data_IF_070909588398
#
_entry.id   IF_070909588398
#
_cell.length_a   1.000
_cell.length_b   1.000
_cell.length_c   1.000
_cell.angle_alpha   90.00
_cell.angle_beta   90.00
_cell.angle_gamma   90.00
#
_symmetry.space_group_name_H-M   'P 1'
#
loop_
_entity.id
_entity.type
_entity.pdbx_description
1 polymer ?
#
# COMPACT_ATOMS: atom_id res chain seq x y z
N UNK A 1 -37.55 16.03 -27.44
CA UNK A 1 -36.30 16.40 -28.11
C UNK A 1 -35.35 15.27 -27.54
N UNK A 2 -34.68 14.17 -28.06
CA UNK A 2 -33.54 13.77 -27.63
C UNK A 2 -31.99 14.39 -27.15
N UNK A 3 -31.32 13.98 -26.46
CA UNK A 3 -30.37 14.67 -26.22
C UNK A 3 -29.14 13.85 -27.91
N UNK A 4 -29.34 13.37 -28.43
CA UNK A 4 -28.81 13.09 -29.81
C UNK A 4 -29.65 14.33 -30.63
N UNK A 5 -30.40 15.14 -30.70
CA UNK A 5 -30.55 15.80 -31.42
C UNK A 5 -29.89 17.46 -30.93
N UNK A 6 -29.57 17.62 -30.63
CA UNK A 6 -28.75 18.62 -29.88
C UNK A 6 -27.14 19.08 -30.88
N UNK A 7 -26.73 20.24 -31.80
CA UNK A 7 -25.55 20.36 -32.58
C UNK A 7 -24.41 19.87 -31.30
N UNK A 8 -23.63 19.15 -32.02
CA UNK A 8 -22.51 18.94 -31.23
C UNK A 8 -21.44 19.84 -30.25
N UNK A 9 -21.61 20.96 -31.03
CA UNK A 9 -20.99 22.23 -30.12
C UNK A 9 -22.03 22.64 -28.63
N UNK A 10 -23.36 22.70 -28.89
CA UNK A 10 -23.69 22.92 -27.72
C UNK A 10 -24.35 21.73 -26.89
N UNK A 11 -23.49 20.52 -27.03
CA UNK A 11 -24.20 19.48 -26.18
C UNK A 11 -22.60 19.42 -25.38
N UNK A 12 -21.66 19.65 -26.40
CA UNK A 12 -20.28 19.84 -25.76
C UNK A 12 -20.35 20.92 -24.64
N UNK A 13 -20.57 22.12 -24.90
CA UNK A 13 -21.13 23.47 -23.98
C UNK A 13 -21.96 23.30 -23.24
N UNK A 14 -22.76 22.56 -22.85
CA UNK A 14 -23.59 21.98 -21.76
C UNK A 14 -23.03 21.10 -20.71
N UNK A 15 -22.42 20.01 -21.13
CA UNK A 15 -21.78 19.19 -20.52
C UNK A 15 -20.38 19.45 -20.06
N UNK A 16 -19.38 20.85 -20.41
CA UNK A 16 -18.85 21.74 -20.06
C UNK A 16 -19.06 22.72 -18.67
N UNK A 17 -20.37 23.28 -18.66
CA UNK A 17 -20.59 24.23 -18.11
C UNK A 17 -21.52 23.25 -16.67
N UNK A 18 -21.60 22.14 -17.17
CA UNK A 18 -22.28 21.25 -16.10
C UNK A 18 -21.11 20.50 -14.73
N UNK A 19 -19.72 20.17 -15.62
CA UNK A 19 -18.50 19.79 -15.52
C UNK A 19 -17.56 21.26 -14.29
N UNK A 20 -18.13 22.19 -15.07
CA UNK A 20 -17.54 23.47 -14.34
C UNK A 20 -18.29 23.49 -12.77
N UNK A 21 -19.63 23.50 -12.85
CA UNK A 21 -20.29 23.70 -11.70
C UNK A 21 -20.39 23.02 -10.58
N UNK A 22 -19.65 21.56 -11.22
CA UNK A 22 -19.77 20.13 -10.02
C UNK A 22 -18.56 19.79 -9.48
N UNK A 23 -18.68 19.03 -8.60
CA UNK A 23 -17.00 18.50 -8.13
C UNK A 23 -17.07 17.26 -9.08
N UNK A 24 -15.59 16.84 -9.23
CA UNK A 24 -15.26 15.74 -10.32
C UNK A 24 -15.97 14.71 -10.38
N UNK A 25 -16.14 14.15 -8.74
CA UNK A 25 -17.00 13.14 -8.14
C UNK A 25 -18.45 12.71 -8.93
N UNK A 26 -18.85 13.89 -8.44
CA UNK A 26 -20.14 14.45 -9.01
C UNK A 26 -20.45 13.80 -10.36
N UNK A 27 -20.13 14.89 -11.26
CA UNK A 27 -19.78 15.23 -12.81
C UNK A 27 -19.62 13.25 -13.28
N UNK A 28 -18.48 13.17 -12.71
CA UNK A 28 -18.40 11.56 -13.03
C UNK A 28 -19.24 10.94 -12.83
N UNK A 29 -20.28 10.63 -12.08
CA UNK A 29 -21.83 10.08 -11.88
C UNK A 29 -22.51 10.41 -13.31
N UNK A 30 -22.50 11.65 -13.85
CA UNK A 30 -23.16 11.75 -14.85
C UNK A 30 -23.34 11.11 -16.08
N UNK A 31 -21.86 10.51 -16.68
CA UNK A 31 -21.30 9.74 -17.51
C UNK A 31 -22.42 8.40 -17.92
N UNK A 32 -23.40 7.73 -17.60
CA UNK A 32 -23.98 6.71 -17.51
C UNK A 32 -25.28 7.14 -18.02
N UNK A 33 -25.27 8.55 -18.72
CA UNK A 33 -26.66 8.51 -19.49
C UNK A 33 -26.57 8.10 -20.84
N UNK A 34 -25.29 7.97 -22.16
CA UNK A 34 -25.23 7.47 -22.86
C UNK A 34 -23.16 7.25 -23.33
N UNK A 35 -22.84 6.23 -24.18
CA UNK A 35 -21.76 6.00 -24.63
C UNK A 35 -20.69 8.06 -25.01
N UNK A 36 -21.39 8.57 -25.74
CA UNK A 36 -21.21 9.73 -26.34
C UNK A 36 -20.85 10.93 -25.04
N UNK A 37 -22.00 10.98 -24.14
CA UNK A 37 -22.19 11.45 -22.94
C UNK A 37 -21.00 10.95 -22.23
N UNK A 38 -20.90 9.94 -22.01
CA UNK A 38 -19.30 9.26 -21.03
C UNK A 38 -18.01 9.74 -21.81
N UNK A 39 -17.40 10.04 -22.80
CA UNK A 39 -16.45 10.31 -23.12
C UNK A 39 -16.48 12.11 -23.48
N UNK A 40 -17.73 12.73 -23.47
CA UNK A 40 -17.54 14.39 -22.92
C UNK A 40 -17.00 14.53 -21.83
N UNK A 41 -17.73 13.70 -21.08
CA UNK A 41 -17.67 14.11 -19.61
C UNK A 41 -16.18 13.26 -18.82
N UNK A 42 -15.65 12.22 -19.54
CA UNK A 42 -14.16 11.98 -19.07
C UNK A 42 -13.45 13.09 -19.56
N UNK A 43 -13.32 13.49 -20.98
CA UNK A 43 -12.93 14.75 -21.28
C UNK A 43 -13.05 15.96 -20.84
N UNK A 44 -14.15 16.19 -20.33
CA UNK A 44 -14.28 17.50 -19.53
C UNK A 44 -13.48 17.54 -17.56
N UNK A 45 -13.68 16.39 -17.68
CA UNK A 45 -13.16 15.69 -16.05
C UNK A 45 -11.66 15.96 -15.92
N UNK A 46 -10.97 14.94 -16.83
CA UNK A 46 -9.79 14.53 -16.43
C UNK A 46 -8.45 15.39 -17.57
N UNK A 47 -9.35 15.86 -18.71
CA UNK A 47 -8.40 17.06 -19.74
C UNK A 47 -8.40 18.65 -19.73
N UNK A 48 -9.10 19.11 -18.76
CA UNK A 48 -10.11 20.38 -18.50
C UNK A 48 -10.05 20.59 -17.32
N UNK A 49 -10.71 19.86 -15.81
CA UNK A 49 -9.93 20.19 -14.64
C UNK A 49 -8.62 20.19 -14.42
N UNK A 50 -8.47 21.23 -13.08
CA UNK A 50 -7.20 21.33 -12.47
C UNK A 50 -6.61 20.17 -11.53
N UNK A 51 -5.91 20.31 -11.19
CA UNK A 51 -5.43 19.20 -10.03
C UNK A 51 -6.36 19.77 -8.59
N UNK A 52 -6.47 21.09 -8.48
CA UNK A 52 -6.99 21.33 -7.22
C UNK A 52 -8.20 20.76 -7.28
N UNK A 53 -8.79 20.54 -8.65
CA UNK A 53 -10.67 20.09 -8.27
C UNK A 53 -10.78 18.74 -7.90
N UNK A 54 -9.49 18.15 -7.92
CA UNK A 54 -9.42 16.90 -6.97
C UNK A 54 -8.87 16.94 -5.88
N UNK A 55 -8.25 17.50 -5.26
CA UNK A 55 -7.77 17.61 -3.83
C UNK A 55 -8.72 18.68 -2.80
N UNK A 56 -9.61 18.19 -2.01
CA UNK A 56 -10.01 18.72 -0.59
C UNK A 56 -9.15 18.98 0.44
N UNK A 57 -9.39 20.14 0.92
CA UNK A 57 -8.46 20.17 2.23
C UNK A 57 -9.51 20.75 2.90
N UNK A 58 -9.64 19.47 4.00
CA UNK A 58 -10.91 19.27 5.34
C UNK A 58 -9.97 20.30 6.46
N UNK A 59 -10.58 22.03 6.80
CA UNK A 59 -10.44 22.53 7.59
C UNK A 59 -10.88 22.40 8.94
N UNK A 60 -11.57 21.39 9.11
CA UNK A 60 -12.12 20.82 10.27
C UNK A 60 -11.08 19.84 11.43
N UNK A 61 -9.92 19.81 11.18
CA UNK A 61 -9.07 18.83 12.15
C UNK A 61 -7.79 19.47 12.38
N UNK A 62 -7.34 20.09 12.04
CA UNK A 62 -6.38 21.60 12.90
C UNK A 62 -4.91 20.78 11.93
N UNK A 63 -5.02 19.82 11.35
CA UNK A 63 -4.14 19.18 9.94
C UNK A 63 -4.75 19.47 9.05
N UNK A 64 -4.07 20.15 8.10
CA UNK A 64 -4.26 20.83 6.43
C UNK A 64 -4.10 19.40 5.63
N UNK A 65 -4.47 18.30 5.69
CA UNK A 65 -4.29 17.54 5.01
C UNK A 65 -4.72 17.36 3.64
N UNK A 66 -4.08 17.12 2.77
CA UNK A 66 -4.92 17.44 1.64
C UNK A 66 -5.73 15.47 1.28
N UNK A 67 -6.73 16.15 0.68
CA UNK A 67 -7.66 14.75 0.91
C UNK A 67 -7.78 14.19 -0.91
N UNK A 68 -7.62 12.92 -1.47
CA UNK A 68 -7.88 12.94 -2.61
C UNK A 68 -9.24 12.37 -3.09
N UNK A 69 -9.63 13.34 -3.57
CA UNK A 69 -11.67 12.68 -4.10
C UNK A 69 -10.93 10.92 -4.64
N UNK A 70 -11.64 10.13 -3.84
CA UNK A 70 -11.90 8.78 -4.31
C UNK A 70 -11.84 8.57 -6.54
N UNK A 71 -12.49 9.65 -6.65
CA UNK A 71 -12.30 9.29 -8.22
C UNK A 71 -10.37 9.47 -8.63
N UNK A 72 -10.03 10.64 -8.25
CA UNK A 72 -8.48 10.16 -8.47
C UNK A 72 -7.84 8.90 -8.34
N UNK A 73 -8.22 8.58 -7.32
CA UNK A 73 -7.34 7.38 -6.80
C UNK A 73 -7.86 5.93 -7.36
N UNK A 74 -8.78 5.91 -7.63
CA UNK A 74 -9.69 4.50 -8.34
C UNK A 74 -9.21 5.04 -9.44
N UNK A 75 -8.57 5.77 -10.31
CA UNK A 75 -8.53 6.10 -12.09
C UNK A 75 -7.07 7.02 -12.33
N UNK A 76 -6.22 6.56 -11.35
CA UNK A 76 -4.96 6.97 -11.11
C UNK A 76 -3.98 6.69 -12.78
N UNK A 77 -4.48 5.18 -13.30
CA UNK A 77 -4.11 5.24 -14.87
C UNK A 77 -4.48 5.56 -15.71
N UNK A 78 -5.77 5.99 -15.60
CA UNK A 78 -6.06 6.80 -16.75
C UNK A 78 -5.79 8.05 -16.94
N UNK A 79 -5.63 8.92 -15.52
CA UNK A 79 -4.57 10.13 -15.08
C UNK A 79 -3.59 10.41 -15.91
N UNK A 80 -2.57 9.17 -15.28
CA UNK A 80 -0.89 8.95 -15.46
C UNK A 80 -0.61 8.89 -17.14
N UNK A 81 -1.42 7.84 -17.64
CA UNK A 81 -1.34 8.00 -19.15
C UNK A 81 -1.96 7.80 -19.89
N UNK A 82 -3.70 7.64 -19.96
CA UNK A 82 -4.51 7.85 -21.10
C UNK A 82 -4.68 9.30 -21.20
N UNK A 83 -4.42 10.34 -20.26
CA UNK A 83 -4.09 11.52 -20.94
C UNK A 83 -3.00 12.42 -20.82
N UNK A 84 -2.47 13.34 -21.95
CA UNK A 84 -1.83 13.89 -22.47
C UNK A 84 -1.01 15.15 -21.59
N UNK A 85 -1.90 15.90 -21.09
CA UNK A 85 -1.80 16.75 -20.00
C UNK A 85 -2.21 17.65 -18.96
N UNK A 86 -1.81 17.27 -17.56
CA UNK A 86 -3.21 17.30 -16.45
C UNK A 86 -2.44 19.00 -16.19
N UNK A 87 -3.60 19.88 -15.90
CA UNK A 87 -3.12 20.87 -15.43
C UNK A 87 -2.99 21.32 -14.08
N UNK A 88 -1.53 21.57 -13.62
CA UNK A 88 -1.18 21.36 -12.28
C UNK A 88 -0.56 20.10 -11.61
N UNK A 89 -0.50 19.29 -12.55
CA UNK A 89 0.58 17.76 -12.29
C UNK A 89 1.76 17.99 -12.75
N UNK A 90 2.79 17.58 -11.84
CA UNK A 90 3.72 17.34 -12.55
C UNK A 90 4.26 15.98 -13.23
N UNK A 91 4.90 16.01 -13.84
CA UNK A 91 5.48 14.53 -15.22
C UNK A 91 6.12 13.83 -14.18
N UNK A 92 6.35 13.90 -12.97
CA UNK A 92 7.32 13.57 -12.49
C UNK A 92 6.95 11.33 -12.32
N UNK A 93 6.05 11.40 -12.72
CA UNK A 93 5.07 10.12 -12.01
C UNK A 93 5.17 9.71 -13.03
N UNK A 94 5.04 9.81 -14.14
CA UNK A 94 4.98 9.45 -15.94
C UNK A 94 6.39 8.99 -16.20
N UNK A 95 6.96 10.03 -15.68
CA UNK A 95 8.91 9.53 -16.16
C UNK A 95 9.36 8.39 -15.00
N UNK A 96 8.94 8.40 -13.57
CA UNK A 96 9.38 7.46 -13.22
C UNK A 96 8.74 6.32 -13.23
N UNK A 97 7.39 6.03 -13.81
CA UNK A 97 6.80 4.88 -14.16
C UNK A 97 7.22 4.26 -15.53
N UNK A 98 7.78 5.65 -16.57
CA UNK A 98 8.97 5.46 -17.95
C UNK A 98 9.69 4.45 -17.58
N UNK A 99 10.22 5.09 -16.80
CA UNK A 99 11.92 4.59 -16.42
C UNK A 99 11.67 3.06 -15.55
N UNK A 100 10.45 2.67 -14.93
CA UNK A 100 10.19 1.68 -14.31
C UNK A 100 9.78 0.87 -15.41
N UNK A 101 9.51 0.77 -16.55
CA UNK A 101 8.97 0.20 -17.11
C UNK A 101 9.71 -0.35 -18.77
N UNK A 102 10.93 0.47 -18.47
CA UNK A 102 12.20 0.43 -18.91
C UNK A 102 13.24 -0.91 -18.34
N UNK A 103 13.32 -0.75 -17.49
CA UNK A 103 13.88 -1.40 -16.43
C UNK A 103 13.00 -2.90 -16.47
N UNK A 104 11.44 -3.02 -16.36
CA UNK A 104 11.00 -4.04 -16.15
C UNK A 104 11.05 -4.88 -17.28
N UNK A 105 10.51 -4.28 -18.68
CA UNK A 105 10.76 -4.91 -20.13
C UNK A 105 11.21 -6.24 -20.35
N UNK A 106 12.78 -5.52 -20.23
CA UNK A 106 13.92 -6.69 -20.57
C UNK A 106 13.58 -8.19 -20.00
N UNK A 107 13.05 -8.37 -19.13
CA UNK A 107 12.82 -9.31 -18.08
C UNK A 107 11.50 -9.75 -18.18
N UNK A 108 10.32 -9.28 -19.09
CA UNK A 108 9.00 -9.60 -19.46
C UNK A 108 9.05 -9.88 -20.83
N UNK A 109 8.43 -11.27 -21.66
CA UNK A 109 8.53 -11.85 -22.87
C UNK A 109 7.77 -9.86 -23.27
N UNK A 110 8.83 -10.58 -24.91
CA UNK A 110 8.64 -9.44 -25.72
C UNK A 110 7.62 -8.75 -26.49
N UNK A 111 6.59 -9.91 -26.08
CA UNK A 111 4.92 -8.80 -26.45
C UNK A 111 4.66 -8.39 -25.34
N UNK A 112 4.65 -7.99 -24.55
CA UNK A 112 4.27 -6.89 -23.69
C UNK A 112 4.05 -5.87 -23.81
N UNK A 113 3.09 -5.43 -23.52
CA UNK A 113 2.84 -3.86 -23.85
C UNK A 113 3.11 -3.11 -22.30
N UNK A 114 3.63 -2.06 -22.39
CA UNK A 114 3.77 -1.30 -21.18
C UNK A 114 3.01 -0.82 -20.30
N UNK A 115 1.81 -0.66 -20.67
CA UNK A 115 0.47 -0.52 -20.05
C UNK A 115 0.07 -1.84 -19.33
N UNK A 116 0.57 -3.17 -19.59
CA UNK A 116 0.64 -4.15 -18.99
C UNK A 116 1.22 -4.19 -17.28
N UNK A 117 2.42 -3.29 -17.26
CA UNK A 117 3.09 -2.75 -16.19
C UNK A 117 2.50 -1.54 -15.49
N UNK A 118 1.77 -0.43 -16.11
CA UNK A 118 1.54 0.76 -15.39
C UNK A 118 -0.17 0.48 -14.34
N UNK A 119 -0.56 -0.46 -15.10
CA UNK A 119 -1.59 -0.66 -14.39
C UNK A 119 -1.52 -1.27 -12.68
N UNK A 120 -0.41 -2.73 -12.79
CA UNK A 120 -0.56 -3.14 -11.17
C UNK A 120 -0.27 -2.08 -10.67
N UNK A 121 1.06 -0.98 -11.49
CA UNK A 121 1.98 -0.26 -10.44
C UNK A 121 0.74 1.11 -9.86
N UNK A 122 -0.52 1.45 -10.57
CA UNK A 122 -1.03 2.40 -10.23
C UNK A 122 -2.06 2.24 -9.13
N UNK A 123 -2.57 0.59 -9.22
CA UNK A 123 -3.09 -0.01 -8.51
C UNK A 123 -2.41 -0.14 -6.78
N UNK A 124 -1.16 -0.16 -7.26
CA UNK A 124 -0.83 -0.83 -5.72
C UNK A 124 -0.34 0.66 -5.15
N UNK A 125 -0.16 1.63 -5.86
CA UNK A 125 0.30 3.16 -5.34
C UNK A 125 -1.34 3.51 -4.91
N UNK A 126 -2.60 3.59 -5.29
CA UNK A 126 -3.83 3.57 -4.88
C UNK A 126 -3.81 2.68 -3.59
N UNK A 127 -3.49 1.28 -3.34
CA UNK A 127 -3.88 0.94 -2.29
C UNK A 127 -2.56 0.81 -1.28
N UNK A 128 -1.65 1.40 -2.06
CA UNK A 128 -0.23 1.74 -0.46
C UNK A 128 -1.10 2.21 0.69
N UNK A 129 -1.63 3.25 0.46
CA UNK A 129 -2.09 4.31 1.55
C UNK A 129 -3.70 4.28 2.47
N UNK A 130 -4.46 3.53 2.50
CA UNK A 130 -5.64 3.35 1.99
C UNK A 130 -6.24 3.86 3.93
N UNK A 131 -5.55 4.97 4.31
CA UNK A 131 -5.09 5.98 5.36
C UNK A 131 -5.32 6.99 4.91
N UNK A 132 -5.75 8.43 5.63
CA UNK A 132 -5.70 10.00 5.45
C UNK A 132 -4.21 9.78 4.87
N UNK A 133 -2.87 9.60 5.30
CA UNK A 133 -1.77 9.56 4.57
C UNK A 133 -1.63 9.32 3.07
N UNK A 134 -2.60 8.59 2.72
CA UNK A 134 -2.44 7.99 1.13
C UNK A 134 -2.61 8.66 0.01
N UNK A 135 -4.18 9.67 0.39
CA UNK A 135 -4.37 10.52 -0.13
C UNK A 135 -3.57 11.40 -0.41
N UNK A 136 -2.73 12.33 0.63
CA UNK A 136 -1.76 13.15 1.11
C UNK A 136 -0.62 12.87 0.01
N UNK A 137 -0.10 11.73 0.23
CA UNK A 137 1.41 10.96 -0.60
C UNK A 137 0.81 11.64 -2.33
N UNK A 138 -0.19 10.60 -2.81
CA UNK A 138 -0.20 10.74 -4.34
C UNK A 138 -0.65 12.53 -4.68
N UNK A 139 -1.30 13.78 -3.70
CA UNK A 139 -1.25 14.88 -3.67
C UNK A 139 0.07 15.00 -4.05
N UNK A 140 0.82 14.72 -3.17
CA UNK A 140 2.24 15.56 -2.61
C UNK A 140 3.11 15.12 -4.02
N UNK A 141 2.86 14.26 -4.23
CA UNK A 141 3.90 13.12 -5.84
C UNK A 141 3.22 14.33 -7.03
N UNK A 142 1.91 14.09 -7.17
CA UNK A 142 1.35 15.02 -8.03
C UNK A 142 1.76 16.41 -8.50
N UNK A 143 1.25 17.08 -7.48
CA UNK A 143 1.81 18.46 -7.66
C UNK A 143 3.06 19.14 -7.31
N UNK A 144 3.70 18.42 -5.94
CA UNK A 144 5.36 18.72 -5.43
C UNK A 144 6.43 18.19 -6.20
N UNK A 145 5.85 16.83 -6.89
CA UNK A 145 7.05 15.80 -7.31
C UNK A 145 8.06 15.43 -6.56
N UNK A 146 7.10 15.41 -5.00
CA UNK A 146 7.97 14.91 -3.84
C UNK A 146 7.26 13.67 -3.20
N UNK A 147 8.08 12.94 -2.47
CA UNK A 147 7.74 11.77 -1.61
C UNK A 147 8.64 12.54 -0.35
N UNK A 148 7.76 13.07 0.89
CA UNK A 148 8.17 13.77 1.52
C UNK A 148 7.95 12.87 2.76
N UNK A 149 8.88 11.54 2.27
CA UNK A 149 9.45 11.01 3.63
C UNK A 149 10.94 10.16 3.06
N UNK A 150 11.62 10.38 2.23
CA UNK A 150 13.05 10.57 1.94
C UNK A 150 13.92 11.19 3.09
N UNK A 151 14.31 9.69 3.59
CA UNK A 151 15.67 9.96 5.09
C UNK A 151 16.31 10.70 3.99
N UNK A 152 16.69 11.60 5.12
CA UNK A 152 18.41 12.69 4.86
C UNK A 152 19.23 12.62 3.98
N UNK A 153 19.62 10.76 4.40
CA UNK A 153 20.58 10.55 4.01
C UNK A 153 20.87 9.24 2.98
N UNK A 154 19.75 9.32 1.95
CA UNK A 154 19.42 8.40 1.10
C UNK A 154 19.67 8.53 -0.48
N UNK A 155 20.95 8.04 -1.00
CA UNK A 155 21.47 8.51 -2.34
C UNK A 155 20.23 8.19 -3.18
N UNK A 156 20.64 9.12 -4.42
CA UNK A 156 19.10 9.38 -5.35
C UNK A 156 19.51 7.72 -6.11
N UNK A 157 20.55 6.88 -6.22
CA UNK A 157 20.65 5.94 -6.74
C UNK A 157 19.54 4.59 -5.88
N UNK A 158 20.61 4.81 -4.74
CA UNK A 158 19.92 3.66 -3.51
C UNK A 158 18.13 3.70 -3.59
N UNK A 159 17.62 5.16 -4.00
CA UNK A 159 16.26 5.17 -3.75
C UNK A 159 15.65 4.60 -4.96
N UNK A 160 16.22 5.18 -6.75
CA UNK A 160 15.96 4.46 -7.52
C UNK A 160 15.94 2.51 -7.59
N UNK A 161 17.24 2.27 -6.73
CA UNK A 161 17.09 0.96 -6.81
C UNK A 161 15.89 0.56 -5.74
N UNK A 162 15.89 0.71 -4.68
CA UNK A 162 14.84 0.29 -3.92
C UNK A 162 13.27 0.66 -4.59
N UNK A 163 12.57 1.45 -5.48
CA UNK A 163 11.87 1.63 -6.04
C UNK A 163 11.64 0.82 -7.10
N UNK A 164 12.46 0.55 -8.06
CA UNK A 164 12.73 -0.45 -9.10
C UNK A 164 12.65 -2.13 -8.15
N UNK A 165 12.76 -2.12 -7.15
CA UNK A 165 12.73 -3.37 -6.43
C UNK A 165 11.30 -3.99 -5.85
N UNK A 166 10.82 -2.43 -5.45
CA UNK A 166 9.31 -2.86 -4.83
C UNK A 166 8.34 -2.85 -6.41
N UNK A 167 8.72 -2.45 -7.38
CA UNK A 167 8.02 -2.55 -8.38
C UNK A 167 8.07 -4.31 -8.99
N UNK A 168 9.62 -4.71 -9.41
CA UNK A 168 9.65 -5.83 -9.30
C UNK A 168 8.79 -6.78 -8.52
N UNK A 169 8.67 -6.61 -6.97
CA UNK A 169 7.65 -6.96 -6.37
C UNK A 169 6.39 -7.10 -6.90
N UNK A 170 5.84 -5.77 -6.87
CA UNK A 170 4.36 -5.47 -7.29
C UNK A 170 4.29 -6.49 -8.85
N UNK A 171 5.24 -6.61 -9.86
CA UNK A 171 5.13 -7.11 -10.73
C UNK A 171 5.00 -9.04 -10.54
N UNK A 172 5.43 -9.59 -9.56
CA UNK A 172 6.38 -11.01 -9.00
C UNK A 172 6.94 -11.20 -10.26
N UNK A 173 7.97 -10.23 -10.84
CA UNK A 173 9.27 -10.74 -11.18
C UNK A 173 10.17 -11.06 -10.30
N UNK A 174 10.61 -12.12 -10.47
CA UNK A 174 11.26 -13.22 -9.63
C UNK A 174 12.96 -12.37 -10.36
N UNK A 175 13.14 -12.53 -11.68
CA UNK A 175 14.14 -11.78 -12.49
C UNK A 175 14.70 -10.42 -12.50
N UNK A 176 13.50 -9.76 -12.43
CA UNK A 176 13.73 -8.27 -12.03
C UNK A 176 14.12 -7.90 -10.70
N UNK A 177 13.71 -9.01 -9.50
CA UNK A 177 13.68 -8.83 -8.01
C UNK A 177 15.38 -9.23 -7.73
N UNK A 178 16.01 -9.93 -8.54
CA UNK A 178 17.38 -10.76 -8.34
C UNK A 178 18.50 -10.00 -8.80
N UNK A 179 17.65 -9.25 -10.43
CA UNK A 179 18.78 -7.98 -10.97
C UNK A 179 18.93 -7.02 -9.75
N UNK A 180 17.70 -6.39 -8.90
CA UNK A 180 17.87 -5.67 -8.22
C UNK A 180 18.74 -6.24 -6.65
N UNK A 181 19.18 -6.98 -5.95
CA UNK A 181 19.43 -7.90 -5.22
C UNK A 181 21.00 -7.87 -5.99
N UNK A 182 21.35 -8.23 -6.64
CA UNK A 182 22.79 -8.24 -7.08
C UNK A 182 23.29 -7.05 -7.33
N UNK A 183 22.59 -6.19 -7.25
CA UNK A 183 22.96 -4.40 -7.25
C UNK A 183 23.10 -4.11 -5.76
N UNK A 184 22.83 -4.78 -4.58
CA UNK A 184 22.46 -4.56 -3.37
C UNK A 184 21.91 -3.94 -2.74
N UNK A 185 20.63 -3.86 -3.06
CA UNK A 185 19.21 -3.24 -2.56
C UNK A 185 18.76 -3.54 -1.19
N UNK A 186 18.93 -2.94 -0.23
CA UNK A 186 18.28 -3.07 1.43
C UNK A 186 16.68 -3.61 0.91
N UNK A 187 16.20 -4.98 0.73
CA UNK A 187 14.89 -5.34 1.06
C UNK A 187 13.55 -4.31 2.04
N UNK A 188 14.89 -4.01 2.93
CA UNK A 188 14.01 -3.42 4.16
C UNK A 188 14.06 -1.72 4.11
N UNK A 189 14.51 -1.12 2.62
CA UNK A 189 14.40 0.28 2.61
C UNK A 189 12.90 0.40 2.20
N UNK A 190 12.19 1.82 2.38
CA UNK A 190 11.15 2.78 1.47
C UNK A 190 11.63 2.95 0.30
N UNK A 191 10.79 2.43 -0.68
CA UNK A 191 11.00 2.18 -1.96
C UNK A 191 10.50 3.61 -2.73
N UNK A 192 10.72 4.50 -1.04
CA UNK A 192 10.03 6.38 -1.87
C UNK A 192 8.63 6.41 -1.95
N UNK A 193 8.19 5.95 -3.54
CA UNK A 193 7.02 5.52 -4.29
C UNK A 193 6.16 4.88 -3.39
N UNK A 194 6.23 3.32 -3.06
CA UNK A 194 5.51 2.68 -2.99
C UNK A 194 5.91 1.72 -1.75
N UNK A 195 6.44 2.80 -0.74
CA UNK A 195 6.77 2.03 0.53
C UNK A 195 7.72 0.78 0.65
N UNK A 196 7.59 0.05 1.89
CA UNK A 196 8.83 -1.66 1.66
C UNK A 196 7.85 -2.76 0.95
N UNK A 197 9.15 -3.30 0.51
CA UNK A 197 8.49 -3.94 -0.58
C UNK A 197 7.84 -5.08 -0.54
N UNK A 198 8.53 -5.72 0.80
CA UNK A 198 7.69 -6.43 1.58
C UNK A 198 6.05 -6.43 1.89
N UNK A 199 5.90 -5.03 2.45
CA UNK A 199 4.14 -4.20 2.75
C UNK A 199 3.47 -4.79 1.36
N UNK A 200 4.09 -4.26 -0.09
CA UNK A 200 3.86 -4.39 -1.47
C UNK A 200 3.33 -6.35 -1.49
N UNK A 201 4.03 -6.72 -1.26
CA UNK A 201 4.04 -8.25 -1.30
C UNK A 201 2.84 -8.99 -0.63
N UNK A 202 3.08 -8.58 0.55
CA UNK A 202 1.56 -8.90 1.40
C UNK A 202 -0.06 -8.76 0.86
N UNK A 203 0.34 -7.50 0.43
CA UNK A 203 -0.91 -6.47 0.00
C UNK A 203 -1.40 -7.11 -1.44
N UNK A 204 -0.34 -7.62 -2.37
CA UNK A 204 -0.60 -8.39 -3.71
C UNK A 204 -0.57 -9.93 -3.23
N UNK A 205 -0.59 -10.33 -2.25
CA UNK A 205 -0.80 -12.01 -1.88
C UNK A 205 -0.10 -12.73 -2.48
N UNK A 206 1.18 -12.37 -2.36
CA UNK A 206 2.31 -12.75 -3.18
C UNK A 206 3.46 -13.38 -2.12
N UNK A 207 2.90 -14.57 -1.69
CA UNK A 207 4.22 -15.69 -1.06
C UNK A 207 5.50 -15.89 -0.89
N UNK A 208 5.59 -15.65 -3.14
CA UNK A 208 6.80 -15.88 -3.76
C UNK A 208 8.04 -14.87 -3.61
N UNK A 209 7.17 -13.43 -3.47
CA UNK A 209 7.74 -12.34 -3.46
C UNK A 209 8.19 -12.36 -1.93
N UNK A 210 7.25 -12.70 -0.98
CA UNK A 210 7.26 -12.72 0.85
C UNK A 210 8.38 -13.39 0.80
N UNK A 211 8.29 -14.74 0.21
CA UNK A 211 9.27 -15.70 0.72
C UNK A 211 11.08 -15.04 -0.12
N UNK A 212 10.70 -14.68 -1.21
CA UNK A 212 12.47 -13.84 -1.82
C UNK A 212 12.84 -12.82 -0.88
N UNK A 213 11.79 -12.25 -0.46
CA UNK A 213 11.80 -10.63 0.56
C UNK A 213 12.79 -11.37 1.67
N UNK A 214 12.28 -12.00 2.63
CA UNK A 214 12.43 -13.25 3.67
C UNK A 214 13.90 -13.34 3.77
N UNK A 215 14.13 -14.43 2.77
CA UNK A 215 15.65 -14.82 2.27
C UNK A 215 16.54 -13.71 1.84
N UNK A 216 16.56 -12.77 1.96
CA UNK A 216 17.33 -11.72 1.57
C UNK A 216 17.41 -10.12 2.83
N UNK A 217 16.63 -10.66 3.85
CA UNK A 217 16.19 -10.13 5.23
C UNK A 217 17.48 -10.15 6.12
N UNK A 218 18.22 -9.53 6.79
CA UNK A 218 19.64 -9.86 7.73
C UNK A 218 18.86 -10.57 8.52
N UNK A 219 19.90 -11.78 9.19
CA UNK A 219 19.62 -12.53 9.97
C UNK A 219 20.48 -12.21 11.22
N UNK A 220 20.10 -12.08 12.49
CA UNK A 220 20.46 -12.05 13.64
C UNK A 220 20.75 -10.41 14.27
N UNK A 221 20.09 -9.94 13.74
CA UNK A 221 19.17 -8.60 13.93
C UNK A 221 19.34 -8.63 15.57
N UNK A 222 20.73 -7.70 16.11
CA UNK A 222 20.25 -7.25 17.65
C UNK A 222 19.73 -6.01 17.43
N UNK A 223 19.31 -5.45 18.64
CA UNK A 223 18.73 -4.52 19.73
C UNK A 223 20.07 -3.45 19.37
N UNK A 224 21.35 -3.78 19.05
CA UNK A 224 22.43 -2.78 19.75
C UNK A 224 22.71 -2.36 17.55
N UNK A 225 22.34 -3.78 16.98
CA UNK A 225 22.89 -3.08 15.19
C UNK A 225 22.18 -1.76 14.90
N UNK A 226 22.42 -1.45 13.91
CA UNK A 226 22.08 -0.10 13.19
C UNK A 226 20.81 -0.53 12.34
N UNK A 227 20.74 -1.64 11.88
CA UNK A 227 19.77 -1.71 10.84
C UNK A 227 18.63 -2.29 11.54
N UNK A 228 18.69 -2.49 13.42
CA UNK A 228 17.56 -2.91 14.25
C UNK A 228 16.28 -2.29 14.24
N UNK A 229 16.67 -0.64 14.07
CA UNK A 229 15.37 0.30 14.27
C UNK A 229 14.39 0.09 12.72
N UNK A 230 14.77 0.22 11.59
CA UNK A 230 14.44 -0.20 10.52
C UNK A 230 13.64 -1.46 9.94
N UNK A 231 14.30 -2.24 10.63
CA UNK A 231 13.89 -3.81 9.99
C UNK A 231 12.65 -4.43 10.58
N UNK A 232 12.36 -3.61 12.04
CA UNK A 232 12.10 -3.90 13.07
C UNK A 232 10.73 -3.01 12.89
N UNK A 233 10.71 -1.90 12.06
CA UNK A 233 9.35 -0.68 11.80
C UNK A 233 8.61 -1.68 10.49
N UNK A 234 9.55 -1.87 9.59
CA UNK A 234 9.40 -2.64 8.66
C UNK A 234 8.73 -3.88 9.02
N UNK A 235 9.14 -4.63 9.68
CA UNK A 235 8.08 -5.96 9.66
C UNK A 235 7.07 -5.81 10.60
N UNK A 236 7.53 -4.46 11.07
CA UNK A 236 6.00 -4.69 11.87
C UNK A 236 4.97 -3.35 11.34
N UNK A 237 5.23 -2.70 10.24
CA UNK A 237 4.32 -2.46 9.34
C UNK A 237 3.66 -3.71 8.48
N UNK A 238 4.23 -4.61 8.19
CA UNK A 238 3.71 -5.42 7.62
C UNK A 238 2.86 -6.61 7.42
N UNK A 239 3.30 -6.93 9.09
CA UNK A 239 2.55 -8.05 9.95
C UNK A 239 0.96 -6.95 10.31
N UNK A 240 1.06 -5.90 10.26
CA UNK A 240 0.07 -5.17 10.62
C UNK A 240 -0.92 -5.10 9.11
N UNK A 241 -0.49 -4.99 7.91
CA UNK A 241 -0.71 -5.02 6.65
C UNK A 241 -1.52 -5.96 6.09
N UNK A 242 -0.75 -7.95 6.70
CA UNK A 242 -1.13 -8.43 6.49
C UNK A 242 -2.18 -8.92 7.29
N UNK A 243 -2.46 -8.32 8.68
CA UNK A 243 -3.92 -8.45 9.79
C UNK A 243 -4.79 -7.97 9.02
N UNK A 244 -4.53 -6.50 8.56
CA UNK A 244 -5.28 -5.82 7.66
C UNK A 244 -6.19 -6.34 6.29
N UNK A 245 -5.24 -7.11 5.44
CA UNK A 245 -5.24 -7.71 4.38
C UNK A 245 -6.18 -9.44 4.55
N UNK A 246 -6.57 -9.74 5.79
CA UNK A 246 -6.99 -10.93 6.28
C UNK A 246 -5.79 -11.83 6.04
N UNK A 247 -4.63 -11.79 5.57
CA UNK A 247 -3.72 -12.98 4.52
C UNK A 247 -2.84 -13.69 6.00
N UNK A 248 -3.87 -14.45 6.72
CA UNK A 248 -3.09 -14.45 7.72
C UNK A 248 -2.34 -16.16 8.03
N UNK A 249 -1.88 -16.29 6.47
CA UNK A 249 -1.05 -17.54 5.95
C UNK A 249 0.27 -16.59 5.65
N UNK A 250 0.33 -15.32 4.86
CA UNK A 250 1.44 -14.61 5.24
C UNK A 250 1.87 -14.21 6.61
N UNK A 251 1.07 -13.49 7.23
CA UNK A 251 1.09 -13.43 8.29
C UNK A 251 1.74 -14.02 9.43
N UNK A 252 1.67 -15.48 9.54
CA UNK A 252 2.11 -16.36 9.92
C UNK A 252 3.42 -16.85 9.64
N UNK A 253 3.94 -16.81 8.55
CA UNK A 253 5.43 -16.96 7.57
C UNK A 253 6.08 -15.48 8.21
N UNK A 254 5.67 -14.41 7.89
CA UNK A 254 6.18 -13.94 8.40
C UNK A 254 6.23 -13.28 10.28
N UNK A 255 5.53 -13.87 10.77
CA UNK A 255 5.65 -13.93 12.18
C UNK A 255 6.74 -15.16 12.41
N UNK A 256 6.49 -15.87 12.18
CA UNK A 256 7.70 -17.28 12.04
C UNK A 256 9.01 -16.87 11.69
N UNK A 257 9.11 -15.81 10.81
CA UNK A 257 10.79 -15.79 10.23
C UNK A 257 11.16 -14.16 11.27
N UNK A 258 10.04 -13.16 11.83
CA UNK A 258 10.35 -12.73 13.06
C UNK A 258 10.16 -13.55 14.12
N UNK A 259 10.25 -14.62 14.85
CA UNK A 259 10.60 -15.03 15.91
C UNK A 259 12.12 -16.00 16.08
N UNK A 260 12.03 -16.39 14.71
CA UNK A 260 13.55 -17.20 14.29
C UNK A 260 14.85 -15.94 14.24
N UNK A 261 14.33 -14.88 13.97
CA UNK A 261 15.39 -14.07 13.44
C UNK A 261 15.57 -12.89 13.95
N UNK A 262 14.52 -12.02 14.86
CA UNK A 262 14.60 -11.02 15.75
C UNK A 262 14.43 -11.32 17.16
N UNK A 263 14.52 -10.24 18.15
CA UNK A 263 14.78 -10.20 19.46
C UNK A 263 13.54 -9.82 19.62
N UNK A 264 12.78 -10.14 21.06
CA UNK A 264 11.86 -10.01 21.61
C UNK A 264 11.06 -8.80 21.50
N UNK A 265 10.02 -9.29 20.56
CA UNK A 265 9.52 -7.24 20.45
C UNK A 265 9.14 -6.72 21.94
N UNK A 266 8.12 -5.03 21.86
CA UNK A 266 8.17 -4.65 22.69
C UNK A 266 6.34 -5.06 23.18
N UNK A 267 6.50 -5.50 24.44
CA UNK A 267 5.04 -5.32 24.79
C UNK A 267 3.96 -4.90 24.15
N UNK A 268 3.72 -3.54 23.74
CA UNK A 268 2.83 -2.97 23.47
C UNK A 268 2.20 -3.57 21.34
N UNK A 269 3.82 -3.87 21.25
CA UNK A 269 3.76 -4.10 19.80
C UNK A 269 2.82 -5.91 19.87
N UNK A 270 3.40 -6.43 20.69
CA UNK A 270 3.14 -7.66 21.38
C UNK A 270 1.41 -7.59 21.20
N UNK A 271 1.09 -7.22 22.20
CA UNK A 271 -0.35 -6.97 22.51
C UNK A 271 -1.10 -6.69 21.72
N UNK A 272 -0.84 -5.31 20.38
CA UNK A 272 -1.19 -5.11 19.11
C UNK A 272 -1.55 -6.27 17.99
N UNK A 273 -0.80 -7.34 18.16
CA UNK A 273 -0.44 -8.46 17.13
C UNK A 273 -1.51 -9.91 18.08
N UNK A 274 -1.41 -9.74 19.08
CA UNK A 274 -2.22 -10.36 19.97
C UNK A 274 -3.78 -10.18 19.70
N UNK A 275 -4.15 -9.20 20.04
CA UNK A 275 -5.88 -8.29 19.70
C UNK A 275 -6.16 -8.59 18.16
N UNK A 276 -5.05 -8.86 17.38
CA UNK A 276 -5.71 -8.50 16.00
C UNK A 276 -5.65 -10.24 15.68
N UNK A 277 -4.44 -11.18 16.45
CA UNK A 277 -5.12 -12.49 15.82
C UNK A 277 -6.33 -13.45 16.84
N UNK A 278 -6.66 -12.62 17.81
CA UNK A 278 -8.02 -12.80 18.54
C UNK A 278 -8.99 -12.74 17.67
N UNK A 279 -9.60 -11.30 17.01
CA UNK A 279 -9.91 -10.96 16.23
C UNK A 279 -9.98 -11.71 15.08
N UNK A 280 -8.66 -12.59 14.64
CA UNK A 280 -9.09 -13.50 13.05
C UNK A 280 -9.87 -14.43 13.34
N UNK A 281 -9.62 -15.18 15.13
CA UNK A 281 -10.49 -16.48 15.00
C UNK A 281 -9.86 -17.56 14.59
N UNK A 282 -8.60 -17.84 14.22
CA UNK A 282 -7.85 -18.69 13.65
C UNK A 282 -6.58 -18.66 14.66
N UNK A 283 -6.48 -20.07 15.08
CA UNK A 283 -5.87 -21.03 15.76
C UNK A 283 -4.05 -21.08 15.13
N UNK A 284 -3.61 -21.18 13.92
CA UNK A 284 -2.52 -20.93 13.74
C UNK A 284 -1.83 -19.30 13.99
N UNK A 285 -2.73 -18.63 13.68
CA UNK A 285 -1.84 -17.25 13.79
C UNK A 285 -1.75 -16.63 15.13
N UNK A 286 -2.81 -17.34 15.98
CA UNK A 286 -3.02 -17.15 17.60
C UNK A 286 -1.65 -17.55 17.64
N UNK A 287 -1.40 -19.16 17.91
CA UNK A 287 0.38 -20.08 18.06
C UNK A 287 1.38 -19.18 17.19
N UNK A 288 1.39 -18.52 15.75
CA UNK A 288 2.43 -17.96 15.86
C UNK A 288 2.83 -16.59 16.39
N UNK A 289 1.39 -15.77 17.00
CA UNK A 289 2.01 -14.66 17.89
C UNK A 289 2.23 -15.21 18.94
N UNK A 290 1.98 -16.07 20.00
CA UNK A 290 2.67 -16.27 20.77
C UNK A 290 3.84 -17.18 21.20
N UNK A 291 3.89 -17.74 19.77
CA UNK A 291 5.24 -18.51 19.83
C UNK A 291 6.31 -16.93 19.79
N UNK A 292 6.22 -16.14 18.92
CA UNK A 292 7.29 -15.00 18.84
C UNK A 292 7.34 -13.89 19.99
N UNK A 293 6.06 -14.05 21.07
CA UNK A 293 5.87 -13.55 22.33
C UNK A 293 7.23 -14.30 23.25
N UNK A 294 6.89 -15.34 23.02
CA UNK A 294 8.22 -15.65 24.33
C UNK A 294 7.76 -16.23 25.10
N UNK A 295 6.69 -16.45 25.65
CA UNK A 295 5.25 -16.33 26.42
C UNK A 295 6.29 -17.02 28.09
N UNK A 296 7.47 -17.40 27.80
CA UNK A 296 8.03 -18.12 29.02
C UNK A 296 8.67 -16.85 30.15
N UNK A 297 8.38 -16.01 29.93
CA UNK A 297 9.05 -14.72 30.88
C UNK A 297 7.75 -14.06 31.78
N UNK A 298 6.47 -14.90 31.96
CA UNK A 298 5.43 -14.43 32.54
C UNK A 298 4.62 -12.80 31.60
N UNK A 299 4.50 -12.65 30.55
CA UNK A 299 3.53 -11.80 30.02
C UNK A 299 1.94 -11.67 30.50
N UNK A 300 2.28 -10.28 31.38
CA UNK A 300 1.20 -10.00 32.02
C UNK A 300 -0.07 -9.44 30.84
N UNK A 301 -1.06 -9.96 30.72
CA UNK A 301 -1.94 -9.47 29.04
C UNK A 301 -3.05 -8.03 30.52
N UNK A 302 -2.95 -7.37 29.57
CA UNK A 302 -4.18 -6.43 29.82
C UNK A 302 -5.15 -7.09 30.20
N UNK A 303 -6.17 -6.31 31.24
CA UNK A 303 -7.32 -7.64 31.26
C UNK A 303 -8.40 -7.14 29.85
N UNK A 304 -8.49 -6.35 29.19
CA UNK A 304 -9.46 -6.45 28.02
C UNK A 304 -8.93 -7.70 27.20
N UNK A 305 -8.05 -8.08 27.02
CA UNK A 305 -7.02 -8.99 26.27
C UNK A 305 -8.01 -10.43 27.05
N UNK A 306 -8.14 -10.68 28.10
CA UNK A 306 -8.34 -11.79 28.57
C UNK A 306 -10.53 -11.98 28.08
N UNK A 307 -10.74 -10.76 28.44
CA UNK A 307 -12.34 -10.62 27.41
C UNK A 307 -12.26 -10.90 25.97
N UNK A 308 -11.47 -10.19 25.22
CA UNK A 308 -11.42 -10.69 23.22
C UNK A 308 -10.86 -12.52 23.64
N UNK A 309 -10.24 -13.05 24.02
CA UNK A 309 -10.25 -14.28 24.22
C UNK A 309 -11.75 -14.93 24.70
N UNK A 310 -11.64 -14.61 25.75
CA UNK A 310 -13.21 -15.72 26.14
C UNK A 310 -14.40 -15.19 25.19
N UNK A 311 -14.31 -13.82 24.46
CA UNK A 311 -15.58 -13.34 23.11
C UNK A 311 -15.10 -14.23 22.03
N UNK A 312 -14.01 -15.05 21.98
CA UNK A 312 -14.10 -15.93 20.69
C UNK A 312 -15.04 -17.17 20.58
N UNK A 313 -15.33 -17.50 21.63
CA UNK A 313 -16.35 -19.22 22.27
C UNK A 313 -15.16 -20.10 21.65
N UNK A 314 -13.73 -19.86 21.81
CA UNK A 314 -13.92 -20.80 20.75
C UNK A 314 -12.32 -21.76 21.76
N UNK A 315 -13.06 -22.86 22.54
CA UNK A 315 -12.12 -23.56 23.05
C UNK A 315 -11.00 -24.07 22.76
N UNK A 316 -10.12 -24.06 21.66
CA UNK A 316 -8.84 -24.52 21.33
C UNK A 316 -8.36 -23.41 21.48
N UNK A 317 -8.62 -22.14 20.94
CA UNK A 317 -7.86 -20.84 21.01
C UNK A 317 -7.89 -20.74 22.44
N UNK A 318 -8.61 -21.08 23.33
CA UNK A 318 -8.40 -20.83 24.99
C UNK A 318 -7.38 -22.14 25.93
N UNK A 319 -7.73 -23.30 25.20
CA UNK A 319 -6.87 -24.38 25.40
C UNK A 319 -5.24 -23.66 25.35
N UNK A 320 -5.03 -23.54 24.42
CA UNK A 320 -3.84 -22.61 23.78
C UNK A 320 -2.69 -21.90 24.54
N UNK A 321 -4.12 -20.81 24.86
CA UNK A 321 -3.78 -19.67 26.20
C UNK A 321 -3.41 -20.23 27.27
N UNK A 322 -3.92 -21.20 27.95
CA UNK A 322 -3.22 -22.01 29.02
C UNK A 322 -2.20 -22.40 29.04
N UNK A 323 -2.04 -23.14 28.05
CA UNK A 323 -0.78 -23.92 27.92
C UNK A 323 0.51 -23.25 27.56
N UNK A 324 -0.27 -21.89 26.87
CA UNK A 324 1.14 -21.17 26.64
C UNK A 324 1.31 -20.24 28.22
N UNK A 325 1.09 -20.58 29.39
CA UNK A 325 1.06 -19.46 30.50
C UNK A 325 0.92 -18.15 29.94
N UNK A 326 -0.62 -17.89 29.31
CA UNK A 326 -1.08 -16.40 29.10
C UNK A 326 -2.08 -16.22 30.39
N UNK A 327 -2.67 -16.98 30.72
CA UNK A 327 -3.30 -16.97 31.86
C UNK A 327 -2.68 -17.73 32.71
N UNK A 328 -2.78 -17.51 34.06
CA UNK A 328 -2.44 -17.57 35.58
C UNK A 328 -3.78 -18.00 35.71
N UNK A 329 -3.93 -19.43 35.81
CA UNK A 329 -5.33 -19.89 36.13
C UNK A 329 -4.57 -20.65 37.83
N UNK A 330 -4.70 -19.74 38.83
CA UNK A 330 -5.08 -20.40 39.92
C UNK A 330 -5.53 -21.20 40.30
#
# INVERSE_FOLDING_TARGET
MGIQELPLGLFAKIIADVVALETPGVAWKLRQVSREYSDYIKTEVFERQPLAAFIQFEASSGNNRPQIIPLLRNKLYTFVFEHRKFIGARDLLKETFGQIADFLMPSMNHTTHRERVFWPLCRALASVRSGDAGAHAICLMLKDGSTTSTPEDMTHEQRNLSTQFACATIMGNAAAMQDCLDKGVKVWDDGGFFEYPLALAVRNHSQQSVNTILSHMPSGVTRATNEYAQVHATLNKVIRDAFRCRDFGLAGIILDWYGNHMPVARVSLQTRWLEAAFRSRDINIVASVLRVMNVQNGLVLPWYIYCQILDTDDATIIKLCIQNKVFDVD
#
